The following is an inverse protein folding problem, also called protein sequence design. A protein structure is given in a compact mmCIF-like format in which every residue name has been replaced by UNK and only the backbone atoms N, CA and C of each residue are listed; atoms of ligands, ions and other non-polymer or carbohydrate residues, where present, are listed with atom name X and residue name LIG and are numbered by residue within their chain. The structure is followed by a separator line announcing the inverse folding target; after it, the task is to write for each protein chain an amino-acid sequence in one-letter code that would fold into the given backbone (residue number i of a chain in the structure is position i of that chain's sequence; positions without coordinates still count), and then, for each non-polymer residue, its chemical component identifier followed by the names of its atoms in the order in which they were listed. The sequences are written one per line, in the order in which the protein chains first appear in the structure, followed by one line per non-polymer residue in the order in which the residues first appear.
data_IF_623430734067
#
_entry.id   IF_623430734067
#
_cell.length_a   1.000
_cell.length_b   1.000
_cell.length_c   1.000
_cell.angle_alpha   90.00
_cell.angle_beta   90.00
_cell.angle_gamma   90.00
#
_symmetry.space_group_name_H-M   'P 1'
#
loop_
_entity.id
_entity.type
_entity.pdbx_description
1 polymer ?
#
# COMPACT_ATOMS: atom_id res chain seq x y z
N UNK A 1 -5.51 12.48 10.75
CA UNK A 1 -4.48 13.25 10.41
C UNK A 1 -4.36 14.31 10.48
N UNK A 2 -4.03 15.68 11.39
CA UNK A 2 -4.52 16.69 11.69
C UNK A 2 -3.02 18.10 11.36
N UNK A 3 -3.75 19.24 11.55
CA UNK A 3 -2.81 20.23 11.37
C UNK A 3 -1.29 20.18 11.64
N UNK A 4 -1.46 20.41 13.22
CA UNK A 4 -0.50 20.32 14.01
C UNK A 4 0.69 19.21 13.59
N UNK A 5 -0.21 17.99 12.94
CA UNK A 5 0.73 16.86 12.29
C UNK A 5 1.17 17.42 10.70
N UNK A 6 0.43 17.80 10.33
CA UNK A 6 0.74 18.53 8.72
C UNK A 6 2.27 19.35 8.74
N UNK A 7 1.59 20.55 9.50
CA UNK A 7 3.18 21.17 10.28
C UNK A 7 4.37 20.52 10.39
N UNK A 8 4.06 19.68 11.18
CA UNK A 8 5.16 18.79 11.38
C UNK A 8 6.00 18.06 10.59
N UNK A 9 5.32 17.63 9.79
CA UNK A 9 5.66 16.31 9.00
C UNK A 9 6.28 17.21 8.02
N UNK A 10 6.53 18.36 7.79
CA UNK A 10 6.52 19.31 6.49
C UNK A 10 7.37 20.40 7.23
N UNK A 11 7.75 20.27 8.06
CA UNK A 11 8.94 21.36 9.12
C UNK A 11 10.49 20.47 8.47
N UNK A 12 11.51 21.61 8.43
CA UNK A 12 12.82 20.41 8.75
C UNK A 12 12.83 19.81 10.13
N UNK A 13 13.00 18.10 10.29
CA UNK A 13 13.26 17.67 11.26
C UNK A 13 14.48 18.09 12.67
N UNK A 14 15.37 18.88 12.14
CA UNK A 14 16.26 19.69 12.77
C UNK A 14 15.27 20.70 13.49
N UNK A 15 14.54 21.58 13.30
CA UNK A 15 13.70 22.55 13.63
C UNK A 15 12.62 22.38 14.37
N UNK A 16 12.22 21.45 15.23
CA UNK A 16 11.12 20.77 15.26
C UNK A 16 10.98 20.93 17.16
N UNK A 17 10.23 21.54 17.51
CA UNK A 17 9.83 21.91 18.55
C UNK A 17 9.43 20.55 19.73
N UNK A 18 9.86 20.88 20.85
CA UNK A 18 9.53 20.08 21.89
C UNK A 18 8.29 19.35 21.89
N UNK A 19 7.21 20.35 21.66
CA UNK A 19 5.43 20.34 21.60
C UNK A 19 5.14 19.49 19.85
N UNK A 20 6.01 19.73 18.99
CA UNK A 20 5.40 19.17 17.96
C UNK A 20 6.26 17.57 17.53
N UNK A 21 7.23 17.31 18.04
CA UNK A 21 8.38 15.83 18.16
C UNK A 21 6.72 14.98 18.81
N UNK A 22 5.92 15.10 19.69
CA UNK A 22 5.06 13.53 20.49
C UNK A 22 3.94 13.54 18.93
N UNK A 23 3.65 14.80 18.39
CA UNK A 23 2.68 14.99 16.97
C UNK A 23 3.02 13.66 16.23
N UNK A 24 4.42 13.64 16.14
CA UNK A 24 5.29 12.15 15.05
C UNK A 24 5.01 11.18 15.56
N UNK A 25 5.13 10.76 16.83
CA UNK A 25 5.31 10.04 17.30
C UNK A 25 4.88 8.63 16.64
N UNK A 26 3.31 8.64 16.46
CA UNK A 26 2.38 7.45 15.94
C UNK A 26 3.73 7.47 14.26
N UNK A 27 3.59 8.53 13.36
CA UNK A 27 4.07 8.26 12.36
C UNK A 27 5.61 7.81 12.33
N UNK A 28 6.49 8.35 13.01
CA UNK A 28 7.89 7.65 13.22
C UNK A 28 8.23 6.30 13.52
N UNK A 29 7.01 5.51 14.28
CA UNK A 29 6.84 3.89 14.65
C UNK A 29 6.47 3.52 13.26
N UNK A 30 5.66 4.09 12.43
CA UNK A 30 5.21 3.51 11.43
C UNK A 30 6.21 3.40 10.11
N UNK A 31 7.17 4.46 10.24
CA UNK A 31 8.11 4.67 9.56
C UNK A 31 9.16 3.86 9.79
N UNK A 32 9.92 3.59 10.85
CA UNK A 32 10.51 2.63 11.56
C UNK A 32 10.29 0.51 11.13
N UNK A 33 9.02 0.82 10.99
CA UNK A 33 8.52 -0.32 10.81
C UNK A 33 8.47 -0.67 8.89
N UNK A 34 8.08 0.14 8.31
CA UNK A 34 8.31 0.36 6.95
C UNK A 34 9.75 0.08 6.42
N UNK A 35 10.88 1.02 7.14
CA UNK A 35 11.85 1.04 6.68
C UNK A 35 12.96 -0.67 7.42
N UNK A 36 12.73 -1.06 8.29
CA UNK A 36 12.77 -2.42 8.71
C UNK A 36 12.22 -3.59 8.21
N UNK A 37 11.05 -3.60 6.89
CA UNK A 37 11.04 -4.61 6.30
C UNK A 37 11.34 -5.57 5.59
N UNK A 38 11.61 -6.24 5.00
CA UNK A 38 12.40 -6.83 4.08
C UNK A 38 11.37 -7.02 2.73
N UNK A 39 9.45 -6.91 2.61
CA UNK A 39 9.36 -7.13 1.88
C UNK A 39 7.78 -6.80 2.31
N UNK A 40 7.35 -5.87 1.33
CA UNK A 40 5.91 -5.50 1.64
C UNK A 40 4.65 -5.84 1.14
N UNK A 41 3.60 -6.13 1.76
CA UNK A 41 2.48 -7.09 1.40
C UNK A 41 1.22 -5.89 1.28
N UNK A 42 0.84 -5.21 0.07
CA UNK A 42 -0.16 -4.07 0.21
C UNK A 42 -1.58 -4.90 -0.18
N UNK A 43 -2.35 -4.68 0.81
CA UNK A 43 -4.27 -5.19 0.49
C UNK A 43 -4.77 -3.85 0.19
N UNK A 44 -5.34 -3.60 -1.12
CA UNK A 44 -5.85 -2.48 -1.74
C UNK A 44 -7.24 -2.58 -2.20
N UNK A 45 -7.99 -2.84 -1.76
CA UNK A 45 -9.52 -2.81 -2.24
C UNK A 45 -10.25 -0.61 -2.60
N UNK A 46 -10.43 -1.39 -3.71
CA UNK A 46 -10.63 -0.18 -5.09
C UNK A 46 -12.46 0.62 -4.12
N UNK A 47 -11.99 1.54 -4.02
CA UNK A 47 -13.58 2.38 -3.49
C UNK A 47 -13.29 3.74 -4.33
N UNK A 48 -14.42 3.79 -5.24
CA UNK A 48 -14.42 4.73 -6.12
C UNK A 48 -13.35 5.12 -6.72
N UNK A 49 -12.99 4.25 -7.73
CA UNK A 49 -11.95 3.79 -8.46
C UNK A 49 -10.39 4.62 -8.27
N UNK A 50 -10.33 4.71 -6.68
CA UNK A 50 -8.91 4.77 -6.45
C UNK A 50 -8.55 3.74 -4.93
N UNK A 51 -7.51 3.84 -4.32
CA UNK A 51 -7.59 3.33 -3.10
C UNK A 51 -8.61 3.74 -1.96
N UNK A 52 -8.52 2.61 -0.91
CA UNK A 52 -9.39 3.17 0.14
C UNK A 52 -8.56 4.36 1.37
N UNK A 53 -10.02 5.24 1.94
CA UNK A 53 -9.27 5.99 3.13
C UNK A 53 -7.97 6.03 3.93
N UNK A 54 -8.29 4.80 4.73
CA UNK A 54 -7.04 4.18 5.46
C UNK A 54 -6.07 3.72 4.84
N UNK A 55 -6.15 3.38 3.47
CA UNK A 55 -4.59 2.88 2.46
C UNK A 55 -4.22 4.60 2.64
N UNK A 56 -5.08 5.27 2.23
CA UNK A 56 -4.02 6.93 2.14
C UNK A 56 -3.83 7.64 3.09
N UNK A 57 -4.37 7.20 4.14
CA UNK A 57 -4.12 7.83 5.38
C UNK A 57 -2.90 6.98 5.75
N UNK A 58 -2.59 6.08 5.67
CA UNK A 58 -1.70 5.41 5.98
C UNK A 58 -0.42 5.59 5.27
N UNK A 59 -0.50 5.88 4.26
CA UNK A 59 0.66 6.44 3.34
C UNK A 59 1.48 7.32 3.48
N UNK A 60 0.23 8.67 4.26
CA UNK A 60 0.15 9.95 4.23
C UNK A 60 1.54 9.65 5.51
N UNK A 61 0.99 8.51 6.27
CA UNK A 61 1.99 8.93 7.44
C UNK A 61 3.32 8.20 7.33
N UNK A 62 3.86 7.74 6.34
CA UNK A 62 4.97 6.58 5.51
C UNK A 62 5.59 7.18 5.19
N UNK A 63 5.05 7.88 4.13
CA UNK A 63 5.93 9.11 2.97
C UNK A 63 6.13 10.16 3.45
N UNK A 64 7.16 10.34 3.85
CA UNK A 64 7.29 11.85 4.32
C UNK A 64 9.17 11.77 4.06
N UNK A 65 9.33 13.38 3.62
CA UNK A 65 10.34 13.92 3.02
C UNK A 65 11.91 13.68 4.23
N UNK A 66 12.87 13.59 3.99
CA UNK A 66 13.29 13.40 5.01
C UNK A 66 13.70 12.26 5.47
N UNK A 67 12.99 11.24 5.59
CA UNK A 67 12.44 9.90 6.03
C UNK A 67 12.70 9.29 5.26
N UNK A 68 11.42 8.40 4.68
CA UNK A 68 11.22 8.08 3.63
C UNK A 68 11.99 8.27 1.87
N UNK A 69 11.58 9.04 2.05
CA UNK A 69 11.80 10.03 0.48
C UNK A 69 12.85 11.13 0.86
N UNK A 70 14.10 10.96 0.38
CA UNK A 70 15.29 11.60 0.17
C UNK A 70 15.50 12.76 -1.34
N UNK A 71 15.58 13.90 -0.98
CA UNK A 71 15.73 14.26 -1.93
C UNK A 71 17.37 14.71 -2.52
N UNK A 72 18.14 14.01 -3.68
CA UNK A 72 18.75 14.72 -4.12
C UNK A 72 19.22 15.34 -5.24
N UNK A 73 20.40 15.99 -6.26
CA UNK A 73 20.54 16.95 -7.26
C UNK A 73 19.40 16.11 -8.60
N UNK A 74 19.76 14.75 -8.42
CA UNK A 74 18.63 14.06 -9.82
C UNK A 74 17.61 13.52 -9.30
N UNK A 75 17.16 13.78 -8.43
CA UNK A 75 15.74 13.83 -7.80
C UNK A 75 15.23 13.21 -6.20
N UNK A 76 13.81 12.53 -6.10
CA UNK A 76 13.52 12.21 -4.93
C UNK A 76 14.00 10.49 -5.43
N UNK A 77 14.28 10.13 -4.12
CA UNK A 77 15.34 8.85 -3.78
C UNK A 77 14.65 7.77 -2.63
N UNK A 78 13.93 7.34 -2.27
CA UNK A 78 13.65 6.00 -1.39
C UNK A 78 14.54 5.28 -1.03
N UNK A 79 14.85 5.46 0.45
CA UNK A 79 15.59 3.87 0.93
C UNK A 79 15.31 2.62 0.86
N UNK A 80 14.11 2.23 0.30
CA UNK A 80 13.57 0.77 0.02
C UNK A 80 13.88 -0.19 -1.39
N UNK A 81 14.88 1.18 -2.39
CA UNK A 81 15.32 0.01 -3.26
C UNK A 81 15.55 -0.94 -3.25
N UNK A 82 15.18 -1.96 -3.74
CA UNK A 82 16.05 -3.09 -4.01
C UNK A 82 15.15 -4.48 -3.23
N UNK A 83 14.19 -3.61 -2.62
CA UNK A 83 13.12 -4.48 -1.67
C UNK A 83 11.82 -5.23 -2.92
N UNK A 84 11.10 -6.05 -2.56
CA UNK A 84 10.04 -6.75 -2.99
C UNK A 84 8.95 -6.14 -2.71
N UNK A 85 7.77 -5.87 -3.75
CA UNK A 85 5.93 -5.53 -2.89
C UNK A 85 5.72 -6.27 -3.91
N UNK A 86 4.17 -6.99 -3.08
CA UNK A 86 2.99 -7.35 -3.61
C UNK A 86 1.93 -6.56 -3.42
N UNK A 87 1.12 -6.26 -4.47
CA UNK A 87 0.12 -5.86 -4.19
C UNK A 87 -1.28 -6.18 -4.78
N UNK A 88 -1.88 -6.71 -3.42
CA UNK A 88 -3.63 -7.27 -4.05
C UNK A 88 -4.42 -6.36 -4.32
N UNK A 89 -4.82 -6.05 -4.94
CA UNK A 89 -6.52 -5.47 -5.40
C UNK A 89 -7.25 -5.83 -5.57
N UNK A 90 -8.25 -5.53 -4.58
CA UNK A 90 -10.19 -6.27 -4.85
C UNK A 90 -10.96 -4.97 -5.83
N UNK A 91 -11.67 -5.38 -6.79
CA UNK A 91 -12.28 -4.13 -7.67
C UNK A 91 -13.41 -4.95 -7.87
N UNK A 92 -14.64 -4.21 -8.07
CA UNK A 92 -15.93 -4.02 -8.40
C UNK A 92 -16.03 -5.18 -9.68
N UNK A 93 -15.15 -4.25 -10.53
CA UNK A 93 -15.45 -4.83 -11.80
C UNK A 93 -14.17 -5.18 -12.65
N UNK A 94 -13.52 -5.15 -13.97
CA UNK A 94 -12.57 -5.14 -14.35
C UNK A 94 -12.03 -3.81 -14.76
N UNK A 95 -10.61 -3.42 -14.87
CA UNK A 95 -10.02 -2.40 -15.20
C UNK A 95 -8.76 -2.28 -16.30
N UNK A 96 -8.88 -3.70 -16.54
CA UNK A 96 -7.23 -3.92 -17.30
C UNK A 96 -7.29 -2.94 -18.32
N UNK A 97 -6.72 -2.71 -19.34
CA UNK A 97 -5.50 -2.63 -20.67
C UNK A 97 -6.76 -2.62 -21.15
N UNK A 98 -7.42 -2.22 -22.63
CA UNK A 98 -8.75 -2.57 -23.36
C UNK A 98 -10.10 -2.86 -23.08
N UNK A 99 -10.21 -2.76 -21.28
CA UNK A 99 -11.65 -2.17 -21.07
C UNK A 99 -12.17 -0.36 -21.50
N UNK A 100 -13.73 -0.87 -21.46
CA UNK A 100 -14.20 0.86 -20.96
C UNK A 100 -13.99 1.35 -20.49
N UNK A 101 -13.79 0.47 -19.40
CA UNK A 101 -13.17 0.86 -17.79
C UNK A 101 -12.29 1.44 -17.38
N UNK A 102 -11.09 1.00 -18.32
CA UNK A 102 -9.82 1.12 -17.98
C UNK A 102 -8.79 2.47 -17.76
N UNK A 103 -9.58 3.55 -18.10
CA UNK A 103 -9.61 5.07 -17.97
C UNK A 103 -9.32 5.41 -16.43
N UNK A 104 -10.55 4.65 -15.78
CA UNK A 104 -10.84 4.84 -14.49
C UNK A 104 -10.17 4.14 -13.55
N UNK A 105 -8.96 3.27 -13.97
CA UNK A 105 -8.02 2.65 -12.58
C UNK A 105 -7.15 4.43 -12.10
N UNK A 106 -7.43 4.62 -11.21
CA UNK A 106 -6.94 5.39 -10.52
C UNK A 106 -5.91 4.63 -9.05
N UNK A 107 -6.21 3.81 -9.01
CA UNK A 107 -5.69 2.76 -8.04
C UNK A 107 -4.50 2.58 -7.99
N UNK A 108 -3.77 1.30 -9.12
CA UNK A 108 -2.99 0.94 -9.39
C UNK A 108 -1.91 1.78 -10.02
N UNK A 109 -2.34 2.69 -11.08
CA UNK A 109 -1.03 3.72 -11.48
C UNK A 109 -0.57 4.59 -9.75
N UNK A 110 -1.56 5.28 -8.88
CA UNK A 110 -1.40 5.70 -7.59
C UNK A 110 -0.14 4.79 -6.94
N UNK A 111 -0.85 3.61 -6.51
CA UNK A 111 0.47 3.20 -5.84
C UNK A 111 1.77 2.72 -6.20
N UNK A 112 1.35 2.52 -7.72
CA UNK A 112 3.02 2.50 -8.15
C UNK A 112 4.09 3.60 -8.28
N UNK A 113 3.04 5.02 -8.52
CA UNK A 113 3.45 6.24 -8.54
C UNK A 113 4.12 6.54 -7.11
N UNK A 114 3.47 6.04 -5.61
CA UNK A 114 3.81 6.38 -4.30
C UNK A 114 4.67 5.38 -3.68
N UNK A 115 4.55 4.29 -4.20
CA UNK A 115 5.48 3.19 -3.97
C UNK A 115 7.01 3.11 -4.08
N UNK A 116 6.64 3.64 -5.83
CA UNK A 116 8.35 3.88 -6.66
C UNK A 116 8.74 5.30 -5.80
N UNK A 117 8.35 6.24 -4.96
CA UNK A 117 8.71 7.26 -4.59
C UNK A 117 9.65 7.06 -3.24
N UNK A 118 9.24 5.91 -2.56
CA UNK A 118 9.94 5.27 -1.45
C UNK A 118 10.80 4.49 -1.59
N UNK A 119 11.20 3.98 -3.12
CA UNK A 119 12.18 3.37 -3.41
C UNK A 119 11.56 2.03 -3.83
N UNK A 120 10.41 1.58 -3.85
CA UNK A 120 9.82 -0.05 -3.72
C UNK A 120 9.36 -0.14 -5.46
N UNK A 121 10.26 -0.52 -6.09
CA UNK A 121 9.90 -0.37 -7.78
C UNK A 121 9.59 -1.79 -8.39
N UNK A 122 9.66 -2.82 -7.66
CA UNK A 122 9.93 -4.66 -8.39
C UNK A 122 8.46 -4.76 -7.40
N UNK A 123 7.57 -4.20 -7.79
CA UNK A 123 5.75 -4.84 -7.45
C UNK A 123 5.38 -5.39 -8.53
N UNK A 124 5.31 -6.37 -8.01
CA UNK A 124 3.74 -7.45 -8.19
C UNK A 124 2.42 -7.05 -8.02
N UNK A 125 1.57 -7.04 -9.27
CA UNK A 125 0.40 -6.65 -9.03
C UNK A 125 -0.53 -8.29 -8.67
N UNK A 126 -1.83 -8.41 -8.12
CA UNK A 126 -2.57 -9.49 -8.52
C UNK A 126 -3.80 -9.08 -7.99
N UNK A 127 -4.93 -8.73 -9.35
CA UNK A 127 -6.04 -8.04 -9.48
C UNK A 127 -7.17 -9.66 -8.91
N UNK A 128 -8.17 -9.21 -8.03
CA UNK A 128 -9.27 -9.57 -7.65
C UNK A 128 -10.32 -9.11 -8.44
N UNK A 129 -10.45 -8.87 -9.40
CA UNK A 129 -11.38 -8.13 -10.93
C UNK A 129 -12.73 -8.77 -10.41
N UNK A 130 -13.71 -7.95 -10.84
CA UNK A 130 -15.31 -8.48 -11.31
C UNK A 130 -15.56 -9.28 -9.45
N UNK A 131 -15.40 -8.73 -8.32
CA UNK A 131 -15.98 -8.85 -7.11
C UNK A 131 -17.34 -8.56 -7.23
N UNK A 132 -18.43 -7.88 -8.00
CA UNK A 132 -19.42 -7.59 -8.18
C UNK A 132 -20.02 -7.41 -9.62
N UNK A 133 -20.27 -8.84 -10.17
CA UNK A 133 -20.42 -9.08 -12.03
C UNK A 133 -22.05 -7.89 -12.20
N UNK A 134 -21.67 -7.69 -13.34
CA UNK A 134 -22.74 -6.63 -13.88
C UNK A 134 -22.72 -5.66 -13.51
N UNK A 135 -22.61 -4.87 -11.94
CA UNK A 135 -22.78 -3.81 -11.27
C UNK A 135 -22.28 -2.64 -12.06
N UNK A 136 -20.90 -2.66 -12.85
CA UNK A 136 -20.22 -1.97 -14.14
C UNK A 136 -21.28 -1.68 -15.66
N UNK A 137 -22.07 -2.61 -15.62
CA UNK A 137 -22.95 -2.69 -16.56
C UNK A 137 -23.95 -1.39 -16.82
N UNK A 138 -24.33 -1.14 -15.77
CA UNK A 138 -25.46 0.02 -15.61
C UNK A 138 -24.89 1.24 -15.90
N UNK A 139 -23.07 1.43 -15.34
CA UNK A 139 -22.55 2.56 -15.83
C UNK A 139 -21.63 2.99 -16.97
N UNK A 140 -21.27 1.68 -17.32
CA UNK A 140 -20.84 1.67 -18.26
C UNK A 140 -21.97 1.92 -20.10
N UNK A 141 -22.90 1.54 -20.03
CA UNK A 141 -23.70 1.67 -21.17
C UNK A 141 -23.81 0.16 -21.68
N UNK A 142 -23.00 -0.65 -21.45
CA UNK A 142 -22.67 -2.02 -22.34
C UNK A 142 -23.36 -3.08 -22.30
N UNK A 143 -24.35 -3.51 -22.37
CA UNK A 143 -25.29 -4.69 -22.40
C UNK A 143 -24.93 -6.19 -22.62
N UNK A 144 -23.80 -6.53 -22.48
CA UNK A 144 -22.89 -7.29 -23.11
C UNK A 144 -22.03 -8.34 -21.80
N UNK A 145 -22.36 -9.47 -21.62
CA UNK A 145 -22.34 -10.78 -20.78
C UNK A 145 -21.14 -12.14 -21.40
N UNK A 146 -19.83 -12.03 -20.48
CA UNK A 146 -19.32 -13.00 -20.18
C UNK A 146 -18.61 -13.18 -19.19
N UNK A 147 -18.63 -14.86 -18.67
CA UNK A 147 -17.86 -14.80 -17.57
C UNK A 147 -16.11 -14.79 -17.53
N UNK A 148 -15.53 -14.54 -16.61
CA UNK A 148 -14.31 -15.34 -16.28
C UNK A 148 -14.23 -16.11 -14.64
N UNK A 149 -13.13 -16.84 -15.04
CA UNK A 149 -12.68 -17.81 -14.16
C UNK A 149 -11.89 -17.36 -13.10
N UNK A 150 -11.87 -18.37 -12.13
CA UNK A 150 -10.54 -17.91 -10.97
C UNK A 150 -9.14 -18.30 -10.81
N UNK A 151 -8.73 -17.29 -10.48
CA UNK A 151 -7.37 -17.01 -9.44
C UNK A 151 -6.81 -17.82 -8.50
N UNK A 152 -5.66 -19.10 -9.12
CA UNK A 152 -4.87 -19.88 -8.71
C UNK A 152 -4.34 -19.73 -7.31
N UNK A 153 -3.69 -20.19 -6.26
CA UNK A 153 -2.76 -20.45 -5.15
C UNK A 153 -1.24 -20.16 -5.94
N UNK A 154 -0.90 -19.03 -4.38
CA UNK A 154 0.65 -19.24 -4.27
C UNK A 154 0.73 -19.40 -2.83
N UNK A 155 1.81 -19.89 -2.28
CA UNK A 155 2.07 -20.72 -1.36
C UNK A 155 3.88 -20.05 -1.33
N UNK A 156 4.56 -19.58 -0.46
CA UNK A 156 5.15 -19.75 0.44
C UNK A 156 5.95 -18.76 1.03
N UNK A 157 6.55 -18.58 2.58
CA UNK A 157 7.28 -18.39 3.74
C UNK A 157 8.54 -17.12 3.37
N UNK A 158 8.18 -15.80 3.63
CA UNK A 158 8.65 -14.82 4.35
C UNK A 158 8.84 -14.02 5.37
N UNK A 159 9.66 -13.46 5.78
CA UNK A 159 8.71 -12.83 7.09
C UNK A 159 7.80 -11.44 6.39
N UNK A 160 7.11 -11.75 6.84
CA UNK A 160 5.87 -10.75 5.60
C UNK A 160 5.30 -9.38 6.75
N UNK A 161 6.01 -8.36 6.64
CA UNK A 161 5.41 -7.18 7.22
C UNK A 161 4.79 -6.03 6.35
N UNK A 162 3.76 -5.76 6.41
CA UNK A 162 2.88 -5.10 6.20
C UNK A 162 1.69 -5.08 5.42
N UNK A 163 0.75 -5.44 6.38
CA UNK A 163 -0.79 -5.00 5.56
C UNK A 163 -1.49 -4.19 5.96
N UNK A 164 -2.04 -3.45 4.99
CA UNK A 164 -3.18 -2.00 5.26
C UNK A 164 -4.40 -3.08 4.73
N UNK A 165 -4.93 -3.28 5.75
CA UNK A 165 -6.45 -3.73 6.07
C UNK A 165 -7.27 -3.37 6.64
N UNK A 166 -8.43 -3.02 6.07
CA UNK A 166 -9.85 -2.42 6.49
C UNK A 166 -9.92 -2.52 8.72
N UNK A 167 -9.14 -3.59 9.25
CA UNK A 167 -9.05 -3.88 10.46
C UNK A 167 -8.11 -3.71 11.33
N UNK A 168 -7.59 -2.91 11.07
CA UNK A 168 -6.38 -2.57 11.49
C UNK A 168 -5.06 -3.25 11.52
N UNK A 169 -3.83 -2.86 12.08
CA UNK A 169 -2.19 -3.23 11.99
C UNK A 169 -2.12 -4.68 12.48
N UNK A 170 -2.13 -5.96 11.80
CA UNK A 170 -1.05 -7.06 12.96
C UNK A 170 -0.29 -7.40 12.25
N UNK A 171 1.50 -6.90 12.80
CA UNK A 171 2.16 -7.83 12.72
C UNK A 171 2.55 -9.14 12.80
N UNK A 172 2.16 -9.67 11.49
CA UNK A 172 2.32 -11.73 11.43
C UNK A 172 3.98 -11.56 11.83
N UNK A 173 4.94 -11.18 12.92
CA UNK A 173 5.91 -11.93 13.37
C UNK A 173 5.59 -13.28 13.42
N UNK A 174 6.16 -14.40 12.55
CA UNK A 174 6.64 -15.78 12.34
C UNK A 174 7.59 -15.94 14.15
N UNK A 175 6.47 -15.97 15.19
CA UNK A 175 7.73 -16.89 16.16
C UNK A 175 7.54 -18.06 15.99
N UNK A 176 8.65 -18.98 15.74
CA UNK A 176 8.44 -19.98 15.45
C UNK A 176 8.24 -20.25 16.58
N UNK A 177 7.69 -21.47 17.60
CA UNK A 177 7.72 -21.83 18.77
C UNK A 177 8.27 -23.15 18.74
N UNK A 178 9.04 -23.43 19.61
CA UNK A 178 9.53 -24.29 20.28
C UNK A 178 9.57 -25.65 19.81
N UNK A 179 9.43 -26.55 19.10
CA UNK A 179 9.12 -28.02 19.18
C UNK A 179 9.34 -28.80 20.18
N UNK A 180 8.29 -29.05 21.26
CA UNK A 180 8.82 -29.90 22.53
C UNK A 180 8.69 -31.29 21.57
N UNK A 181 9.64 -31.85 21.49
CA UNK A 181 9.91 -33.31 21.52
C UNK A 181 9.17 -33.91 22.67
N UNK A 182 8.42 -34.62 22.08
CA UNK A 182 7.73 -35.69 23.51
C UNK A 182 8.62 -37.39 23.44
N UNK A 183 9.46 -37.24 24.04
CA UNK A 183 9.91 -38.66 24.54
C UNK A 183 8.89 -39.54 24.44
#
# INVERSE_FOLDING_TARGET
MTDEWTLAAYSDPASLSTSQKPVLAFSNTLEEELLAADTMVIGAPMHNFAISALLKAWIDQVVRGGRTVLFNPNGPQGPLAGKKELVITSRGGSYRAGTPTAQYDYQEPYLRHIMAFVGLTDATFIHAENQKPGAWRILAGSSDGSNSRGCGRANRSGRLAVTANQNGWRQIAGKQEPRFHRK
#
